data_IF_213385809790
#
_entry.id   IF_213385809790
#
_cell.length_a   1.000
_cell.length_b   1.000
_cell.length_c   1.000
_cell.angle_alpha   90.00
_cell.angle_beta   90.00
_cell.angle_gamma   90.00
#
_symmetry.space_group_name_H-M   'P 1'
#
loop_
_entity.id
_entity.type
_entity.pdbx_description
1 polymer ?
#
# COMPACT_ATOMS: atom_id res chain seq x y z
N UNK A 1 -6.64 9.82 -7.45
CA UNK A 1 -7.42 9.19 -7.32
C UNK A 1 -7.74 7.49 -8.27
N UNK A 2 -6.53 8.21 -9.05
CA UNK A 2 -6.55 6.96 -10.50
C UNK A 2 -5.86 5.61 -9.66
N UNK A 3 -5.03 5.56 -8.71
CA UNK A 3 -4.58 4.29 -7.93
C UNK A 3 -5.66 3.29 -7.30
N UNK A 4 -6.70 3.55 -6.72
CA UNK A 4 -7.97 2.97 -5.83
C UNK A 4 -8.60 2.54 -7.26
N UNK A 5 -8.95 3.32 -8.71
CA UNK A 5 -9.58 3.00 -9.30
C UNK A 5 -9.40 1.42 -10.09
N UNK A 6 -7.52 1.94 -10.26
CA UNK A 6 -6.88 0.39 -10.98
C UNK A 6 -6.70 -0.94 -9.89
N UNK A 7 -6.69 -0.18 -8.82
CA UNK A 7 -6.59 -1.71 -7.83
C UNK A 7 -8.08 -2.39 -7.83
N UNK A 8 -9.02 -1.47 -7.68
CA UNK A 8 -11.04 -2.52 -7.62
C UNK A 8 -11.12 -3.00 -9.06
N UNK A 9 -10.46 -2.39 -10.37
CA UNK A 9 -10.47 -2.90 -11.67
C UNK A 9 -10.12 -3.99 -12.05
N UNK A 10 -8.60 -4.07 -11.28
CA UNK A 10 -7.63 -5.13 -11.38
C UNK A 10 -8.08 -6.16 -10.16
N UNK A 11 -8.81 -6.14 -9.40
CA UNK A 11 -9.74 -7.08 -8.22
C UNK A 11 -10.59 -8.27 -9.21
N UNK A 12 -11.61 -7.27 -10.22
CA UNK A 12 -12.46 -7.55 -10.59
C UNK A 12 -11.86 -8.04 -11.93
N UNK A 13 -11.07 -7.69 -12.47
CA UNK A 13 -10.67 -8.29 -13.77
C UNK A 13 -10.15 -10.30 -13.56
N UNK A 14 -9.72 -10.49 -12.25
CA UNK A 14 -10.04 -11.81 -11.60
C UNK A 14 -11.15 -12.87 -12.03
N UNK A 15 -11.88 -11.98 -11.14
CA UNK A 15 -13.28 -12.64 -10.97
C UNK A 15 -14.61 -11.50 -10.44
N UNK A 16 -15.69 -11.80 -10.58
CA UNK A 16 -17.00 -10.74 -10.04
C UNK A 16 -16.94 -10.88 -8.50
N UNK A 17 -16.87 -9.75 -7.79
CA UNK A 17 -16.66 -9.82 -6.69
C UNK A 17 -17.86 -8.82 -5.70
N UNK A 18 -18.54 -8.74 -5.03
CA UNK A 18 -19.57 -7.50 -3.88
C UNK A 18 -17.96 -6.53 -3.24
N UNK A 19 -18.82 -5.55 -3.13
CA UNK A 19 -17.74 -4.24 -2.96
C UNK A 19 -17.22 -4.31 -1.19
N UNK A 20 -17.86 -5.04 -0.74
CA UNK A 20 -17.49 -5.49 0.74
C UNK A 20 -16.66 -6.42 0.52
N UNK A 21 -16.45 -7.52 -0.25
CA UNK A 21 -15.24 -8.64 -0.20
C UNK A 21 -14.28 -8.13 -0.86
N UNK A 22 -14.23 -6.95 -1.64
CA UNK A 22 -13.16 -6.68 -2.20
C UNK A 22 -12.34 -5.86 -1.76
N UNK A 23 -13.20 -4.95 -0.07
CA UNK A 23 -12.69 -4.03 0.73
C UNK A 23 -12.03 -5.22 1.79
N UNK A 24 -12.56 -6.60 2.18
CA UNK A 24 -11.30 -7.28 3.10
C UNK A 24 -10.40 -7.54 2.25
N UNK A 25 -10.50 -8.33 0.77
CA UNK A 25 -9.01 -9.14 -0.09
C UNK A 25 -8.31 -7.81 -0.18
N UNK A 26 -8.49 -6.15 -0.08
CA UNK A 26 -7.51 -5.19 -0.25
C UNK A 26 -6.73 -5.46 1.83
N UNK A 27 -7.94 -5.16 2.79
CA UNK A 27 -7.24 -5.73 3.98
C UNK A 27 -6.36 -6.93 4.47
N UNK A 28 -7.09 -8.20 3.69
CA UNK A 28 -6.12 -9.03 3.90
C UNK A 28 -4.71 -8.99 3.23
N UNK A 29 -4.29 -8.36 1.88
CA UNK A 29 -3.41 -8.43 0.92
C UNK A 29 -2.54 -7.30 1.38
N UNK A 30 -3.35 -6.02 2.88
CA UNK A 30 -2.83 -5.40 3.43
C UNK A 30 -2.13 -3.74 2.16
N UNK A 31 -3.14 -4.17 1.08
CA UNK A 31 -2.74 -2.84 -0.09
C UNK A 31 -2.74 -1.77 0.21
N UNK A 32 -3.52 -1.40 1.50
CA UNK A 32 -3.18 0.30 1.75
C UNK A 32 -2.00 1.01 3.09
N UNK A 33 -1.28 -0.73 2.94
CA UNK A 33 0.09 0.06 3.82
C UNK A 33 1.25 0.07 2.77
N UNK A 34 0.95 0.42 2.24
CA UNK A 34 2.18 0.41 0.58
C UNK A 34 1.67 1.31 -0.92
N UNK A 35 0.29 1.34 -0.69
CA UNK A 35 -0.42 1.90 -2.14
C UNK A 35 -1.16 2.96 -1.32
N UNK A 36 -0.66 4.51 -1.03
CA UNK A 36 -1.90 5.08 -0.35
C UNK A 36 -3.11 5.60 -1.14
N UNK A 37 -4.17 4.33 -0.63
CA UNK A 37 -5.28 4.43 -0.29
C UNK A 37 -6.45 4.38 0.72
N UNK A 38 -7.06 4.36 0.80
CA UNK A 38 -8.56 4.38 1.92
C UNK A 38 -9.07 3.30 1.62
N UNK A 39 -9.50 2.54 2.42
CA UNK A 39 -9.87 0.75 2.42
C UNK A 39 -11.32 1.61 2.21
N UNK A 40 -11.54 1.99 3.35
CA UNK A 40 -13.45 2.43 3.62
C UNK A 40 -13.94 3.10 2.08
N UNK A 41 -13.54 3.65 1.45
CA UNK A 41 -13.73 4.11 0.31
C UNK A 41 -13.65 3.66 -0.84
N UNK A 42 -13.57 2.10 -0.70
CA UNK A 42 -13.86 1.44 -1.98
C UNK A 42 -14.90 0.67 -2.15
N UNK A 43 -16.20 1.10 -0.92
CA UNK A 43 -17.75 1.00 -1.46
C UNK A 43 -18.40 2.46 -1.91
N UNK A 44 -17.89 3.37 -1.72
CA UNK A 44 -17.88 4.40 -2.97
C UNK A 44 -17.34 4.51 -4.13
N UNK A 45 -15.59 3.94 -4.38
CA UNK A 45 -15.64 4.18 -5.50
C UNK A 45 -16.20 2.73 -6.40
N UNK A 46 -16.65 1.96 -5.70
CA UNK A 46 -17.63 0.45 -6.92
C UNK A 46 -18.89 1.39 -7.46
N UNK A 47 -19.61 2.09 -6.69
CA UNK A 47 -20.48 2.99 -6.92
C UNK A 47 -20.35 4.14 -8.64
N UNK A 48 -19.30 4.64 -8.11
CA UNK A 48 -18.79 5.58 -9.02
C UNK A 48 -18.37 4.77 -10.31
N UNK A 49 -17.39 4.18 -10.49
CA UNK A 49 -17.06 3.21 -11.03
C UNK A 49 -18.18 2.15 -12.43
N UNK A 50 -19.68 1.97 -11.47
CA UNK A 50 -20.82 2.00 -12.18
C UNK A 50 -21.27 2.83 -13.04
N UNK A 51 -21.30 3.55 -12.08
CA UNK A 51 -21.56 5.45 -13.13
C UNK A 51 -21.25 5.66 -14.17
N UNK A 52 -19.48 5.47 -14.24
CA UNK A 52 -19.14 5.61 -15.19
C UNK A 52 -19.13 4.54 -16.55
N UNK A 53 -20.10 3.45 -16.22
CA UNK A 53 -19.94 1.74 -17.16
C UNK A 53 -18.84 1.28 -16.68
N UNK A 54 -17.67 1.54 -16.02
CA UNK A 54 -16.59 0.67 -16.12
C UNK A 54 -16.74 -0.39 -15.46
N UNK A 55 -17.90 -0.65 -14.60
CA UNK A 55 -18.28 -2.10 -14.03
C UNK A 55 -19.87 -2.54 -13.91
N UNK A 56 -20.07 -3.48 -14.08
CA UNK A 56 -21.36 -3.95 -13.90
C UNK A 56 -21.55 -4.57 -12.61
N UNK A 57 -23.07 -3.73 -11.68
CA UNK A 57 -23.60 -4.75 -10.72
C UNK A 57 -24.85 -5.14 -10.75
N UNK A 58 -24.77 -6.63 -10.41
CA UNK A 58 -25.90 -7.16 -10.38
C UNK A 58 -26.47 -7.84 -8.44
N UNK A 59 -27.79 -8.05 -8.81
CA UNK A 59 -27.88 -8.07 -7.25
C UNK A 59 -27.92 -9.46 -7.36
N UNK A 60 -27.69 -10.09 -6.69
CA UNK A 60 -27.51 -11.66 -5.86
C UNK A 60 -28.05 -11.99 -4.80
N UNK A 61 -28.49 -12.63 -4.79
CA UNK A 61 -29.15 -13.69 -3.40
C UNK A 61 -28.68 -15.22 -3.52
N UNK A 62 -27.65 -15.26 -2.40
CA UNK A 62 -27.27 -16.74 -1.88
C UNK A 62 -28.21 -17.46 -0.61
N UNK A 63 -28.70 -18.11 -1.33
CA UNK A 63 -30.26 -18.99 0.17
C UNK A 63 -30.89 -17.79 1.04
N UNK A 64 -30.28 -17.64 2.33
CA UNK A 64 -31.31 -17.30 3.47
C UNK A 64 -30.51 -15.86 3.97
N UNK A 65 -29.56 -15.78 2.91
CA UNK A 65 -28.83 -14.12 2.96
C UNK A 65 -28.90 -13.23 2.41
N UNK A 66 -28.93 -12.12 2.79
CA UNK A 66 -29.35 -10.63 2.43
C UNK A 66 -28.39 -10.60 0.88
N UNK A 67 -29.36 -9.66 0.12
CA UNK A 67 -29.42 -9.31 -1.35
C UNK A 67 -28.35 -8.73 -0.81
N UNK A 68 -26.98 -9.00 -2.12
CA UNK A 68 -25.61 -8.19 -2.41
C UNK A 68 -25.44 -7.46 -3.86
N UNK A 69 -25.02 -6.62 -4.01
CA UNK A 69 -24.57 -5.99 -5.46
C UNK A 69 -23.08 -7.12 -5.67
N UNK A 70 -22.60 -7.93 -6.59
CA UNK A 70 -21.39 -7.99 -7.22
C UNK A 70 -21.48 -7.36 -8.79
N UNK A 71 -20.31 -6.84 -8.35
CA UNK A 71 -19.81 -6.53 -9.39
C UNK A 71 -18.83 -7.02 -10.25
N UNK A 72 -19.08 -7.33 -11.73
CA UNK A 72 -18.12 -7.60 -12.81
C UNK A 72 -17.59 -6.50 -13.57
N UNK A 73 -16.48 -6.76 -13.89
CA UNK A 73 -16.01 -5.83 -15.08
C UNK A 73 -16.31 -5.84 -16.87
N UNK A 74 -16.59 -4.50 -17.10
CA UNK A 74 -16.84 -4.38 -18.51
C UNK A 74 -16.09 -4.28 -19.75
N UNK A 75 -16.26 -4.49 -20.79
CA UNK A 75 -15.30 -4.14 -21.77
C UNK A 75 -14.48 -2.71 -21.81
N UNK A 76 -15.34 -1.82 -20.98
CA UNK A 76 -14.92 -0.34 -21.11
C UNK A 76 -14.12 -0.21 -20.14
N UNK A 77 -13.89 -1.19 -18.57
CA UNK A 77 -13.39 -1.20 -17.80
C UNK A 77 -12.53 -2.05 -18.10
N UNK A 78 -12.19 -2.81 -18.98
CA UNK A 78 -10.46 -3.90 -19.54
C UNK A 78 -10.17 -2.74 -19.87
N UNK A 79 -10.50 -1.63 -20.61
CA UNK A 79 -9.52 -0.28 -21.73
C UNK A 79 -9.45 0.70 -20.53
N UNK A 80 -10.19 1.15 -19.69
CA UNK A 80 -9.66 1.73 -18.53
C UNK A 80 -8.56 1.35 -17.67
N UNK A 81 -9.00 -0.26 -17.26
CA UNK A 81 -7.40 -0.77 -16.70
C UNK A 81 -6.10 -0.48 -17.40
N UNK A 82 -6.36 -0.73 -18.93
CA UNK A 82 -5.14 -1.27 -19.51
C UNK A 82 -4.29 0.11 -19.40
N UNK A 83 -5.20 1.87 -19.32
CA UNK A 83 -5.05 3.36 -19.46
C UNK A 83 -4.22 3.67 -18.04
N UNK A 84 -5.18 2.98 -17.06
CA UNK A 84 -4.54 3.11 -15.33
C UNK A 84 -3.61 2.63 -15.49
N UNK A 85 -3.07 1.19 -15.98
CA UNK A 85 -2.26 0.75 -15.61
C UNK A 85 -0.47 1.51 -16.26
N UNK A 86 -0.93 1.62 -17.49
CA UNK A 86 0.03 2.96 -18.78
C UNK A 86 0.37 3.99 -18.05
N UNK A 87 -0.49 5.06 -17.36
CA UNK A 87 -0.72 6.37 -17.08
C UNK A 87 0.29 5.93 -15.61
N UNK A 88 -0.10 5.01 -14.83
CA UNK A 88 0.71 5.22 -13.39
C UNK A 88 2.26 4.41 -13.40
N UNK A 89 2.16 3.54 -14.36
CA UNK A 89 3.65 3.23 -14.59
C UNK A 89 4.67 4.52 -15.44
N UNK A 90 4.09 5.73 -15.96
CA UNK A 90 4.82 6.40 -16.66
C UNK A 90 4.90 7.54 -15.71
N UNK A 91 4.12 7.78 -14.83
CA UNK A 91 4.72 8.78 -13.59
C UNK A 91 5.29 9.01 -12.89
N UNK A 92 6.81 9.83 -12.43
CA UNK A 92 7.61 9.85 -11.77
C UNK A 92 7.91 9.21 -10.22
N UNK A 93 8.77 8.32 -10.07
CA UNK A 93 8.64 7.96 -8.74
C UNK A 93 9.28 9.01 -7.56
N UNK A 94 8.37 9.38 -6.60
CA UNK A 94 9.03 9.82 -5.23
C UNK A 94 8.75 8.98 -4.25
N UNK A 95 9.69 9.74 -3.22
CA UNK A 95 10.24 9.13 -1.94
C UNK A 95 9.72 10.29 -0.84
N UNK A 96 8.95 10.09 -0.37
CA UNK A 96 8.98 10.90 0.90
C UNK A 96 8.89 10.38 2.05
N UNK A 97 9.90 10.50 3.41
CA UNK A 97 10.05 9.91 4.58
C UNK A 97 9.75 11.16 4.88
N UNK A 98 8.63 11.26 6.09
CA UNK A 98 8.42 12.46 6.45
C UNK A 98 9.35 12.79 7.92
N UNK A 99 10.28 12.21 8.34
CA UNK A 99 11.35 12.06 9.56
C UNK A 99 12.44 12.61 8.77
N UNK A 100 12.58 12.85 7.81
CA UNK A 100 13.87 13.79 7.05
C UNK A 100 13.67 15.13 7.34
N UNK A 101 12.52 15.36 7.62
CA UNK A 101 12.26 17.15 8.25
C UNK A 101 13.04 17.41 9.15
N UNK A 102 13.17 15.78 10.18
CA UNK A 102 13.61 15.88 11.42
C UNK A 102 15.31 15.97 11.65
N UNK A 103 15.66 15.36 10.26
CA UNK A 103 17.03 14.99 10.19
C UNK A 103 17.94 16.36 9.65
N UNK A 104 16.88 16.63 8.34
CA UNK A 104 17.81 18.27 8.41
C UNK A 104 18.00 19.36 9.40
N UNK A 105 16.88 19.34 10.34
CA UNK A 105 16.77 20.05 11.61
C UNK A 105 17.45 19.81 12.96
N UNK A 106 18.15 18.38 12.58
CA UNK A 106 18.85 18.00 14.14
C UNK A 106 19.88 18.64 14.57
N UNK A 107 20.76 19.15 14.19
CA UNK A 107 21.51 19.98 14.26
C UNK A 107 21.46 21.45 15.32
N UNK A 108 19.88 21.81 14.69
CA UNK A 108 19.15 22.75 15.84
C UNK A 108 19.05 22.75 17.44
N UNK A 109 19.31 21.01 17.77
CA UNK A 109 18.82 20.47 19.00
C UNK A 109 20.09 20.25 19.98
N UNK A 110 19.53 20.20 21.21
CA UNK A 110 20.46 19.94 22.30
C UNK A 110 20.87 18.70 22.07
N UNK A 111 22.10 18.05 22.17
CA UNK A 111 22.56 16.67 21.97
C UNK A 111 21.64 15.47 22.54
N UNK A 112 21.05 15.74 23.64
CA UNK A 112 20.11 14.65 24.26
C UNK A 112 18.88 14.28 23.35
N UNK A 113 18.48 15.97 22.78
CA UNK A 113 17.30 15.81 22.08
C UNK A 113 17.51 15.15 20.62
N UNK A 114 18.72 15.61 20.38
CA UNK A 114 19.51 14.83 18.96
C UNK A 114 19.06 13.05 19.13
N UNK A 115 20.24 12.52 20.45
CA UNK A 115 20.01 11.48 20.56
C UNK A 115 18.65 10.66 20.59
N UNK A 116 17.95 11.11 21.39
CA UNK A 116 16.32 11.01 21.44
C UNK A 116 15.99 10.96 20.18
N UNK A 117 15.62 12.11 19.48
CA UNK A 117 14.97 12.14 17.61
C UNK A 117 15.39 10.75 16.95
N UNK A 118 16.86 10.71 17.01
CA UNK A 118 17.55 9.42 16.11
C UNK A 118 16.81 8.07 16.88
N UNK A 119 17.44 7.78 18.38
CA UNK A 119 16.45 6.65 18.66
C UNK A 119 14.86 6.20 18.55
N UNK A 120 13.97 7.22 18.72
CA UNK A 120 13.19 6.86 17.73
C UNK A 120 12.93 6.82 16.79
N UNK A 121 13.51 6.95 15.92
CA UNK A 121 13.53 6.85 14.13
C UNK A 121 13.89 5.86 13.88
N UNK A 122 14.85 5.14 15.15
CA UNK A 122 15.66 3.58 14.62
C UNK A 122 14.82 2.52 15.06
N UNK A 123 14.25 2.85 16.23
CA UNK A 123 12.63 2.26 16.83
C UNK A 123 11.76 1.97 16.40
N UNK A 124 11.40 3.05 15.10
CA UNK A 124 10.09 3.10 14.29
C UNK A 124 10.20 2.54 13.09
N UNK A 125 12.22 2.52 12.78
CA UNK A 125 12.49 1.62 11.39
C UNK A 125 12.12 0.08 11.74
N UNK A 126 12.89 -0.36 13.37
CA UNK A 126 12.95 -1.48 13.52
C UNK A 126 11.71 -1.90 13.51
N UNK A 127 10.59 -1.32 14.09
CA UNK A 127 8.90 -1.58 14.13
C UNK A 127 8.72 -1.91 12.67
N UNK A 128 8.28 -1.24 11.86
CA UNK A 128 8.25 -1.47 10.61
C UNK A 128 9.15 -2.76 10.11
N UNK A 129 10.15 -2.70 10.24
CA UNK A 129 11.07 -4.51 9.39
C UNK A 129 10.42 -5.59 10.23
N UNK A 130 10.26 -5.61 11.57
CA UNK A 130 9.38 -6.57 11.95
C UNK A 130 8.13 -7.00 11.68
N UNK A 131 7.48 -5.94 11.65
CA UNK A 131 6.29 -6.19 10.75
C UNK A 131 6.07 -6.51 9.11
N UNK A 132 6.89 -6.30 8.54
CA UNK A 132 7.48 -6.10 6.96
C UNK A 132 7.78 -8.02 6.66
N UNK A 133 8.74 -8.59 8.05
CA UNK A 133 9.10 -9.50 8.10
C UNK A 133 8.26 -10.65 8.47
N UNK A 134 7.37 -10.95 9.21
CA UNK A 134 5.72 -11.11 10.24
C UNK A 134 4.92 -11.39 8.59
N UNK A 135 4.58 -10.10 8.19
CA UNK A 135 3.83 -10.96 6.69
C UNK A 135 4.48 -10.94 5.50
N UNK A 136 5.97 -10.98 5.87
CA UNK A 136 6.48 -12.38 4.72
C UNK A 136 6.38 -13.41 5.21
N UNK A 137 6.28 -13.48 6.17
CA UNK A 137 6.30 -15.52 6.58
C UNK A 137 4.71 -16.12 6.85
N UNK A 138 4.20 -15.05 7.02
CA UNK A 138 2.63 -15.44 7.12
C UNK A 138 2.06 -15.25 5.56
N UNK A 139 2.73 -14.73 4.53
CA UNK A 139 2.40 -14.94 3.24
C UNK A 139 3.06 -15.60 2.48
N UNK A 140 3.99 -16.12 2.61
CA UNK A 140 5.50 -17.22 1.65
C UNK A 140 4.37 -17.93 1.22
N UNK A 141 3.53 -19.01 2.15
CA UNK A 141 3.22 -19.88 1.34
C UNK A 141 1.33 -19.64 1.14
N UNK A 142 0.69 -19.00 0.96
CA UNK A 142 -0.22 -18.79 0.89
C UNK A 142 -0.70 -19.13 -0.76
N UNK A 143 -1.35 -19.42 -1.23
CA UNK A 143 -1.80 -19.08 -2.52
C UNK A 143 -2.65 -18.53 -3.31
N UNK A 144 -3.37 -17.66 -1.98
CA UNK A 144 -4.06 -15.84 -2.48
C UNK A 144 -3.14 -14.89 -2.45
N UNK A 145 -1.79 -15.17 -2.53
CA UNK A 145 -1.00 -14.15 -2.40
C UNK A 145 -0.24 -14.07 -3.95
N UNK A 146 -0.65 -13.48 -4.75
CA UNK A 146 0.13 -13.73 -6.07
C UNK A 146 1.75 -12.86 -6.02
N UNK A 147 2.16 -13.93 -7.20
CA UNK A 147 3.54 -13.34 -6.90
C UNK A 147 3.87 -11.74 -7.14
N UNK A 148 3.08 -11.09 -7.92
CA UNK A 148 3.60 -9.86 -7.83
C UNK A 148 3.37 -8.85 -6.36
N UNK A 149 2.00 -9.57 -5.85
CA UNK A 149 2.43 -9.49 -4.32
C UNK A 149 3.36 -9.45 -3.51
N UNK A 150 4.05 -10.52 -3.72
CA UNK A 150 5.45 -10.89 -3.12
C UNK A 150 6.45 -9.88 -3.43
N UNK A 151 6.30 -9.98 -4.69
CA UNK A 151 7.68 -8.82 -5.41
C UNK A 151 7.58 -7.72 -4.57
N UNK A 152 6.57 -6.83 -4.66
CA UNK A 152 6.17 -5.62 -3.61
C UNK A 152 6.25 -5.76 -1.91
N UNK A 153 5.79 -6.70 -1.65
CA UNK A 153 6.38 -6.88 -0.22
C UNK A 153 8.15 -6.95 -0.15
N UNK A 154 8.94 -7.77 -0.95
CA UNK A 154 10.18 -8.64 -0.39
C UNK A 154 10.83 -6.60 -0.71
N UNK A 155 10.17 -5.95 -2.13
CA UNK A 155 10.77 -4.64 -2.20
C UNK A 155 10.51 -3.63 -1.12
N UNK A 156 9.24 -3.46 -0.02
CA UNK A 156 9.17 -2.64 1.01
C UNK A 156 11.20 -3.11 2.20
N UNK A 157 10.74 -4.59 1.91
CA UNK A 157 11.97 -4.95 3.33
C UNK A 157 13.36 -4.80 2.81
N UNK A 158 13.60 -4.42 1.62
CA UNK A 158 15.13 -3.71 0.79
C UNK A 158 14.86 -2.69 1.16
N UNK A 159 13.68 -1.94 1.08
CA UNK A 159 13.57 -0.30 1.25
C UNK A 159 14.21 -0.32 2.85
N UNK A 160 13.36 -0.72 3.62
CA UNK A 160 13.63 -0.14 5.05
C UNK A 160 14.93 -0.93 5.80
N UNK A 161 15.46 -2.07 4.80
CA UNK A 161 16.79 -1.95 5.35
C UNK A 161 17.53 -1.42 4.86
N UNK A 162 17.69 -0.57 3.42
CA UNK A 162 18.27 0.35 3.04
C UNK A 162 18.27 1.77 3.92
N UNK A 163 17.30 2.18 4.89
CA UNK A 163 16.59 3.31 5.18
C UNK A 163 18.06 3.38 6.59
N UNK A 164 17.58 1.67 7.26
CA UNK A 164 18.09 1.47 8.97
C UNK A 164 20.00 1.57 7.97
N UNK A 165 20.31 1.18 7.24
CA UNK A 165 21.43 1.05 6.86
C UNK A 165 22.12 2.65 6.95
N UNK A 166 21.80 3.36 6.46
CA UNK A 166 21.87 5.01 6.48
C UNK A 166 21.64 6.01 8.12
N UNK A 167 21.08 5.11 8.37
CA UNK A 167 20.55 6.01 9.93
C UNK A 167 21.81 5.86 10.62
N UNK A 168 21.93 4.30 10.87
CA UNK A 168 23.20 3.71 11.51
C UNK A 168 24.67 4.29 11.14
N UNK A 169 25.19 4.52 9.86
CA UNK A 169 26.18 4.89 9.22
C UNK A 169 26.33 6.50 9.46
N UNK A 170 25.70 7.32 9.19
CA UNK A 170 25.13 8.91 9.32
C UNK A 170 25.15 9.14 10.44
N UNK A 171 24.48 9.33 10.77
CA UNK A 171 23.18 9.69 12.33
C UNK A 171 24.01 9.44 13.08
N UNK A 172 24.55 8.14 13.74
CA UNK A 172 25.39 7.41 15.27
C UNK A 172 26.61 8.25 15.23
N UNK A 173 27.50 8.40 14.07
CA UNK A 173 29.03 8.85 13.95
C UNK A 173 29.12 10.38 14.99
N UNK A 174 30.24 10.29 15.72
CA UNK A 174 30.34 11.35 17.04
C UNK A 174 30.86 12.52 15.70
N UNK A 175 30.16 13.58 15.66
CA UNK A 175 30.37 15.36 15.18
C UNK A 175 31.96 15.21 15.56
N UNK A 176 33.04 14.97 15.33
CA UNK A 176 34.21 15.33 15.35
C UNK A 176 34.24 16.57 14.82
N UNK A 177 33.85 17.85 15.91
CA UNK A 177 33.94 19.10 15.64
C UNK A 177 35.33 19.39 15.99
N UNK A 178 35.66 20.04 14.33
CA UNK A 178 36.81 21.06 14.25
C UNK A 178 36.46 21.91 14.53
#
# INVERSE_FOLDING_TARGET
>A
MATIDLIVLGILKKEPMGAYDIQKLVEYRNISKWVKISTPSIYKKAIQLEEKGFIKGEIVKEGKMPEKAVYSLTDEGEKEFVKLMMETASKPIHFFLDFNAVIVNLDKLPPESQQSCIASIEENIEILKTYLEENLREKENDPEIPKTGMAVLQQQIVLADAIETVSYTHLTLPTTSR
#
